data_IF_203642120819
#
_entry.id   IF_203642120819
#
_cell.length_a   1.000
_cell.length_b   1.000
_cell.length_c   1.000
_cell.angle_alpha   90.00
_cell.angle_beta   90.00
_cell.angle_gamma   90.00
#
_symmetry.space_group_name_H-M   'P 1'
#
loop_
_entity.id
_entity.type
_entity.pdbx_description
1 polymer ?
#
# COMPACT_ATOMS: atom_id res chain seq x y z
N UNK A 1 11.00 2.05 24.94
CA UNK A 1 9.59 2.87 25.55
C UNK A 1 9.42 4.50 26.13
N UNK A 2 8.84 5.06 25.51
CA UNK A 2 7.94 6.61 26.19
C UNK A 2 6.22 6.68 26.35
N UNK A 3 6.42 7.33 27.80
CA UNK A 3 5.26 6.81 28.51
C UNK A 3 4.81 8.85 28.38
N UNK A 4 3.76 9.29 27.88
CA UNK A 4 3.31 10.65 28.16
C UNK A 4 2.18 10.61 29.05
N UNK A 5 1.81 12.22 29.21
CA UNK A 5 1.34 12.66 30.50
C UNK A 5 -0.23 11.62 30.49
N UNK A 6 -0.77 11.35 29.64
CA UNK A 6 -1.80 10.47 29.69
C UNK A 6 -1.50 9.25 29.53
N UNK A 7 -0.59 8.68 29.83
CA UNK A 7 -0.15 7.49 30.54
C UNK A 7 0.12 6.57 28.63
N UNK A 8 0.10 7.29 27.51
CA UNK A 8 -0.07 6.82 26.19
C UNK A 8 1.61 6.20 25.99
N UNK A 9 1.67 4.71 25.90
CA UNK A 9 2.98 4.49 26.31
C UNK A 9 3.43 4.03 23.91
N UNK A 10 4.70 4.61 23.79
CA UNK A 10 5.03 3.88 22.87
C UNK A 10 6.60 3.57 22.79
N UNK A 11 6.46 2.64 21.98
CA UNK A 11 8.05 1.57 21.77
C UNK A 11 8.82 2.89 20.66
N UNK A 12 10.26 2.32 21.59
CA UNK A 12 11.19 2.82 20.69
C UNK A 12 12.34 2.14 19.93
N UNK A 13 12.79 0.85 20.55
CA UNK A 13 13.15 -0.43 19.50
C UNK A 13 12.48 -1.90 20.53
N UNK A 14 12.98 -2.47 19.86
CA UNK A 14 12.71 -4.08 20.29
C UNK A 14 13.01 -4.40 22.31
N UNK A 15 12.55 -5.23 22.53
CA UNK A 15 13.01 -5.66 23.81
C UNK A 15 11.72 -5.67 24.84
N UNK A 16 12.62 -6.10 26.34
CA UNK A 16 11.45 -6.04 27.44
C UNK A 16 11.42 -5.32 27.93
N UNK A 17 10.34 -4.46 28.88
CA UNK A 17 10.34 -3.16 29.60
C UNK A 17 9.15 -3.30 30.50
N UNK A 18 9.61 -2.35 31.71
CA UNK A 18 8.86 -2.90 32.94
C UNK A 18 8.60 -1.45 33.49
N UNK A 19 6.62 -1.37 33.37
CA UNK A 19 6.74 0.31 33.98
C UNK A 19 5.72 -0.42 35.34
N UNK A 20 6.20 0.87 36.17
CA UNK A 20 5.50 0.84 37.52
C UNK A 20 4.95 2.09 37.53
N UNK A 21 3.61 1.97 38.07
CA UNK A 21 2.59 2.79 38.58
C UNK A 21 3.09 3.27 39.81
N UNK A 22 2.84 4.36 40.17
CA UNK A 22 2.96 4.59 41.97
C UNK A 22 1.67 5.74 42.25
N UNK A 23 0.81 5.06 42.88
CA UNK A 23 -0.34 6.19 43.36
C UNK A 23 0.08 6.06 44.84
N UNK A 24 -0.28 7.85 45.22
CA UNK A 24 0.24 8.47 46.35
C UNK A 24 -1.39 8.26 46.74
N UNK A 25 -2.37 7.72 47.85
CA UNK A 25 -3.60 8.37 48.41
C UNK A 25 -3.88 9.23 49.53
N UNK A 26 -4.55 9.85 49.14
CA UNK A 26 -4.68 11.08 50.32
C UNK A 26 -3.29 11.42 51.03
N UNK A 27 -4.11 12.40 52.47
CA UNK A 27 -2.80 12.76 53.62
C UNK A 27 -1.97 11.93 53.80
N UNK A 28 -2.59 10.26 54.27
CA UNK A 28 -1.91 9.14 54.62
C UNK A 28 -0.73 8.82 54.63
N UNK A 29 -0.57 8.96 53.17
CA UNK A 29 0.69 8.84 52.10
C UNK A 29 0.79 7.58 51.88
N UNK A 30 -0.25 6.89 51.43
CA UNK A 30 -0.69 5.16 51.42
C UNK A 30 0.06 5.03 49.74
N UNK A 31 1.40 4.20 49.79
CA UNK A 31 1.69 4.39 48.33
C UNK A 31 0.96 2.67 47.84
N UNK A 32 0.64 2.76 46.76
CA UNK A 32 -0.02 1.80 45.71
C UNK A 32 1.27 1.91 44.88
N UNK A 33 1.73 0.75 44.95
CA UNK A 33 2.56 0.34 43.44
C UNK A 33 2.06 -0.97 42.91
N UNK A 34 2.08 -0.47 41.51
CA UNK A 34 1.61 -1.84 40.25
C UNK A 34 2.77 -1.81 39.43
N UNK A 35 2.86 -2.58 38.44
CA UNK A 35 4.15 -3.33 37.71
C UNK A 35 3.21 -3.91 36.63
N UNK A 36 3.57 -3.50 35.25
CA UNK A 36 3.43 -4.26 34.38
C UNK A 36 4.96 -4.37 33.19
N UNK A 37 4.69 -5.42 32.67
CA UNK A 37 6.10 -6.01 31.57
C UNK A 37 5.30 -5.92 30.38
N UNK A 38 6.31 -5.65 29.45
CA UNK A 38 5.67 -5.33 27.92
C UNK A 38 7.25 -5.52 27.31
N UNK A 39 6.72 -6.22 26.28
CA UNK A 39 7.64 -6.74 25.24
C UNK A 39 7.37 -6.46 24.04
N UNK A 40 8.39 -5.90 23.60
CA UNK A 40 8.30 -5.37 22.15
C UNK A 40 8.74 -6.14 21.46
N UNK A 41 8.43 -6.75 20.52
CA UNK A 41 8.86 -7.88 19.63
C UNK A 41 8.90 -6.90 18.35
N UNK A 42 10.16 -7.82 17.76
CA UNK A 42 10.14 -7.20 16.23
C UNK A 42 9.30 -7.64 15.06
N UNK A 43 8.37 -6.31 14.57
CA UNK A 43 7.70 -7.70 13.56
C UNK A 43 8.43 -7.42 12.20
N UNK A 44 8.10 -9.32 12.28
CA UNK A 44 8.99 -10.02 11.30
C UNK A 44 7.52 -10.02 10.19
N UNK A 45 8.28 -9.13 9.32
CA UNK A 45 7.68 -9.40 8.15
C UNK A 45 7.48 -10.63 7.71
N UNK A 46 6.54 -11.19 7.10
CA UNK A 46 6.19 -12.77 6.55
C UNK A 46 6.71 -12.28 5.41
N UNK A 47 7.53 -13.63 5.16
CA UNK A 47 8.28 -13.14 3.88
C UNK A 47 7.25 -13.33 2.71
N UNK A 48 7.25 -12.44 1.84
CA UNK A 48 6.19 -12.23 0.76
C UNK A 48 6.67 -13.70 0.11
N UNK A 49 5.51 -14.70 -0.03
CA UNK A 49 5.84 -16.27 -0.97
C UNK A 49 7.11 -15.66 -2.01
N UNK A 50 7.92 -16.60 -2.08
CA UNK A 50 9.06 -16.54 -3.26
C UNK A 50 7.80 -17.03 -4.64
N UNK A 51 8.36 -15.76 -5.53
CA UNK A 51 7.14 -15.95 -7.13
C UNK A 51 7.59 -17.17 -7.31
N UNK A 52 6.75 -17.97 -7.36
CA UNK A 52 6.93 -19.72 -7.85
C UNK A 52 8.23 -19.01 -9.42
N UNK A 53 9.01 -20.17 -9.53
CA UNK A 53 9.83 -20.21 -10.30
C UNK A 53 9.42 -19.55 -11.69
N UNK A 54 9.33 -18.76 -12.31
CA UNK A 54 8.71 -17.67 -13.69
C UNK A 54 9.67 -19.72 -15.00
N UNK A 55 8.71 -19.80 -15.29
CA UNK A 55 9.20 -20.75 -16.39
C UNK A 55 10.14 -20.36 -17.33
N UNK A 56 10.98 -21.02 -16.98
CA UNK A 56 12.26 -20.38 -18.30
C UNK A 56 12.04 -20.90 -19.32
N UNK A 57 12.20 -19.21 -19.93
CA UNK A 57 11.87 -19.20 -21.61
C UNK A 57 12.49 -19.74 -22.09
N UNK A 58 11.48 -20.96 -23.10
CA UNK A 58 12.11 -21.35 -24.10
C UNK A 58 12.42 -20.99 -25.28
N UNK A 59 13.91 -20.55 -26.04
CA UNK A 59 14.17 -19.49 -26.69
C UNK A 59 13.60 -20.29 -27.84
N UNK A 60 12.52 -19.68 -28.58
CA UNK A 60 12.39 -19.08 -29.63
C UNK A 60 13.19 -18.47 -30.25
N UNK A 61 13.63 -18.80 -31.43
CA UNK A 61 14.21 -17.97 -31.77
C UNK A 61 13.54 -16.95 -33.02
N UNK A 62 12.32 -17.05 -32.86
CA UNK A 62 11.19 -15.65 -33.46
C UNK A 62 11.30 -14.48 -33.25
N UNK A 63 11.37 -13.22 -33.28
CA UNK A 63 11.74 -12.02 -32.98
C UNK A 63 10.52 -11.88 -31.96
N UNK A 64 10.95 -11.66 -30.94
CA UNK A 64 10.17 -10.83 -30.03
C UNK A 64 9.36 -9.87 -30.21
N UNK A 65 8.12 -9.58 -30.12
CA UNK A 65 7.55 -8.00 -30.14
C UNK A 65 7.11 -7.72 -28.87
N UNK A 66 8.00 -7.18 -28.18
CA UNK A 66 7.63 -6.82 -26.78
C UNK A 66 7.36 -5.16 -27.09
N UNK A 67 5.81 -4.70 -27.00
CA UNK A 67 5.28 -3.99 -26.88
C UNK A 67 3.71 -4.19 -26.83
N UNK A 68 3.03 -3.13 -25.92
CA UNK A 68 1.63 -3.32 -25.78
C UNK A 68 0.97 -3.59 -26.86
N UNK A 69 -0.13 -4.43 -26.26
CA UNK A 69 -0.87 -5.28 -27.16
C UNK A 69 -2.04 -4.46 -27.69
N UNK A 70 -1.87 -3.30 -28.04
CA UNK A 70 -3.04 -2.38 -28.38
C UNK A 70 -3.89 -3.27 -29.48
N UNK A 71 -4.93 -3.49 -28.72
CA UNK A 71 -6.23 -4.15 -29.96
C UNK A 71 -6.31 -3.36 -31.45
N UNK A 72 -6.10 -3.80 -32.46
CA UNK A 72 -6.44 -3.19 -33.94
C UNK A 72 -8.15 -2.08 -33.77
N UNK A 73 -8.94 -3.26 -33.03
CA UNK A 73 -10.28 -2.54 -32.65
C UNK A 73 -10.70 -1.32 -32.26
N UNK A 74 -9.76 -1.40 -31.38
CA UNK A 74 -9.51 0.01 -30.53
C UNK A 74 -9.11 1.10 -30.91
N UNK A 75 -7.98 1.04 -32.07
CA UNK A 75 -7.69 2.31 -33.22
C UNK A 75 -8.86 2.12 -34.16
N UNK A 76 -9.08 0.85 -35.21
CA UNK A 76 -10.36 1.13 -35.92
C UNK A 76 -11.90 1.54 -35.01
N UNK A 77 -11.76 1.53 -34.20
CA UNK A 77 -13.25 2.70 -33.41
C UNK A 77 -13.13 3.85 -32.83
N UNK A 78 -12.13 4.50 -32.73
CA UNK A 78 -11.14 5.71 -33.02
C UNK A 78 -11.25 6.31 -33.97
N UNK A 79 -10.72 5.94 -35.06
CA UNK A 79 -10.72 6.70 -36.59
C UNK A 79 -12.57 6.66 -37.04
N UNK A 80 -12.93 5.92 -36.78
CA UNK A 80 -14.80 5.33 -37.18
C UNK A 80 -15.16 6.83 -36.47
N UNK A 81 -15.28 6.73 -35.39
CA UNK A 81 -15.60 8.01 -34.40
C UNK A 81 -15.52 9.52 -35.31
N UNK A 82 -14.32 9.89 -35.28
CA UNK A 82 -13.53 10.95 -35.89
C UNK A 82 -13.92 11.20 -36.95
N UNK A 83 -14.12 10.24 -38.24
CA UNK A 83 -14.65 10.61 -39.31
C UNK A 83 -15.95 10.79 -39.19
N UNK A 84 -17.02 10.70 -38.33
CA UNK A 84 -18.39 10.15 -37.93
C UNK A 84 -18.48 12.34 -38.03
N UNK A 85 -17.82 12.74 -36.59
CA UNK A 85 -17.88 13.62 -35.78
C UNK A 85 -17.46 15.12 -37.04
N UNK A 86 -15.91 14.73 -38.04
CA UNK A 86 -16.34 15.22 -39.14
C UNK A 86 -16.62 15.46 -40.36
N UNK A 87 -17.49 14.12 -40.42
CA UNK A 87 -18.64 14.11 -41.78
C UNK A 87 -20.02 15.06 -41.32
N UNK A 88 -20.30 15.00 -39.74
CA UNK A 88 -21.46 15.57 -39.53
C UNK A 88 -21.28 17.31 -39.19
N UNK A 89 -19.55 17.92 -38.86
CA UNK A 89 -19.35 19.53 -39.20
C UNK A 89 -19.25 19.49 -40.55
N UNK A 90 -18.97 18.88 -41.22
CA UNK A 90 -18.48 19.44 -42.92
C UNK A 90 -20.33 19.34 -43.06
N UNK A 91 -21.21 18.29 -43.06
CA UNK A 91 -22.45 18.75 -43.48
C UNK A 91 -23.32 19.80 -43.22
N UNK A 92 -22.95 20.20 -41.71
CA UNK A 92 -23.52 21.29 -41.00
C UNK A 92 -23.04 22.61 -41.76
N UNK A 93 -21.88 22.39 -42.38
CA UNK A 93 -21.33 23.70 -43.23
C UNK A 93 -21.67 23.83 -44.52
N UNK A 94 -22.15 22.78 -45.10
CA UNK A 94 -22.72 22.82 -46.21
C UNK A 94 -23.88 22.98 -46.51
N UNK A 95 -25.05 23.13 -45.68
CA UNK A 95 -26.11 23.66 -45.55
C UNK A 95 -26.63 24.99 -44.74
N UNK A 96 -25.60 25.82 -44.47
CA UNK A 96 -25.62 27.37 -44.44
C UNK A 96 -25.23 28.29 -45.41
#
# INVERSE_FOLDING_TARGET
LKVDEAGKVTALKVGKATITATAVQGEKKVKVTDSVEIEVEEETATPTPNPDPQPTPEKNDGAVQTGDNVSPMLYAGAAMTAAAVLALIQRKRRKG
#
